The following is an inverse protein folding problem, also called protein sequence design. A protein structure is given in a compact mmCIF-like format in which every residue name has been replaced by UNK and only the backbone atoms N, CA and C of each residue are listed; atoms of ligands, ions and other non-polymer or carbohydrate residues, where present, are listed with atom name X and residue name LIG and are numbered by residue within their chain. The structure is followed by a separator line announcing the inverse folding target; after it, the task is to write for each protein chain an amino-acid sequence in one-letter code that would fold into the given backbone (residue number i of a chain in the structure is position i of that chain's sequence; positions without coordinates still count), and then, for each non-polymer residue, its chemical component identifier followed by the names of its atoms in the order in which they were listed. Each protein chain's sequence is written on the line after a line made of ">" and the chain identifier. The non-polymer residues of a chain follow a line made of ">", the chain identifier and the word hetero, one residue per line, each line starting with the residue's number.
data_IF_358320597155
#
_entry.id   IF_358320597155
#
_cell.length_a   1.000
_cell.length_b   1.000
_cell.length_c   1.000
_cell.angle_alpha   90.00
_cell.angle_beta   90.00
_cell.angle_gamma   90.00
#
_symmetry.space_group_name_H-M   'P 1'
#
loop_
_entity.id
_entity.type
_entity.pdbx_description
1 polymer ?
#
# COMPACT_ATOMS: atom_id res chain seq x y z
N UNK A 1 -54.03 4.89 16.30
CA UNK A 1 -55.08 5.09 14.55
C UNK A 1 -54.82 4.20 13.53
N UNK A 2 -55.58 3.24 13.04
CA UNK A 2 -56.55 3.29 13.35
C UNK A 2 -57.22 2.25 13.86
N UNK A 3 -57.78 1.28 14.91
CA UNK A 3 -59.18 0.27 15.37
C UNK A 3 -60.39 0.55 14.23
N UNK A 4 -61.05 -0.47 13.65
CA UNK A 4 -62.42 -0.86 13.13
C UNK A 4 -62.72 -2.46 13.36
N UNK A 5 -63.74 -2.77 13.84
CA UNK A 5 -63.79 -3.72 14.57
C UNK A 5 -65.58 -4.35 13.45
N UNK A 6 -65.48 -5.39 14.75
CA UNK A 6 -67.12 -6.08 14.95
C UNK A 6 -67.57 -7.01 13.43
N UNK A 7 -68.67 -7.80 14.07
CA UNK A 7 -68.90 -9.27 14.62
C UNK A 7 -69.77 -10.51 14.27
N UNK A 8 -69.64 -11.24 15.61
CA UNK A 8 -70.70 -12.32 15.24
C UNK A 8 -71.05 -13.53 14.69
N UNK A 9 -70.62 -14.89 15.25
CA UNK A 9 -72.24 -15.62 15.44
C UNK A 9 -71.59 -16.72 16.61
N UNK A 10 -72.60 -17.41 17.28
CA UNK A 10 -72.74 -18.27 17.94
C UNK A 10 -73.34 -19.46 17.73
N UNK A 11 -72.58 -20.35 18.59
CA UNK A 11 -73.22 -21.44 18.85
C UNK A 11 -73.33 -23.31 18.75
N UNK A 12 -72.73 -23.72 19.38
CA UNK A 12 -72.68 -25.45 20.05
C UNK A 12 -72.78 -26.69 19.05
N UNK A 13 -72.83 -27.60 18.66
CA UNK A 13 -72.12 -28.51 20.27
C UNK A 13 -71.82 -29.98 19.24
N UNK A 14 -70.89 -30.43 20.42
CA UNK A 14 -70.23 -32.04 20.28
C UNK A 14 -71.03 -32.68 19.86
N UNK A 15 -70.32 -33.86 19.18
CA UNK A 15 -70.57 -35.61 19.97
C UNK A 15 -69.45 -36.86 19.84
N UNK A 16 -69.22 -37.57 20.81
CA UNK A 16 -68.43 -37.94 21.15
C UNK A 16 -68.37 -39.50 20.36
N UNK A 17 -66.80 -40.33 20.42
CA UNK A 17 -66.83 -41.33 20.26
C UNK A 17 -66.09 -41.82 18.76
N UNK A 18 -65.03 -42.74 18.66
CA UNK A 18 -64.83 -43.55 19.01
C UNK A 18 -63.51 -43.99 18.53
N UNK A 19 -62.91 -45.58 18.66
CA UNK A 19 -61.39 -45.62 19.38
C UNK A 19 -60.13 -45.49 18.47
N UNK A 20 -59.10 -45.74 18.93
CA UNK A 20 -57.89 -46.58 19.11
C UNK A 20 -57.46 -47.25 17.26
N UNK A 21 -56.57 -47.25 17.01
CA UNK A 21 -55.10 -47.67 16.15
C UNK A 21 -54.75 -46.78 14.84
N UNK A 22 -53.19 -47.36 14.89
CA UNK A 22 -52.49 -48.24 14.89
C UNK A 22 -51.11 -47.57 15.44
N UNK A 23 -50.08 -48.55 15.98
CA UNK A 23 -48.43 -48.32 15.46
C UNK A 23 -48.33 -48.24 14.04
N UNK A 24 -47.53 -47.51 13.53
CA UNK A 24 -47.10 -47.84 12.55
C UNK A 24 -46.15 -47.03 12.38
N UNK A 25 -44.65 -47.30 13.21
CA UNK A 25 -43.63 -46.54 12.67
C UNK A 25 -43.32 -46.47 11.32
N UNK A 26 -43.08 -45.30 10.95
CA UNK A 26 -42.67 -44.81 9.89
C UNK A 26 -41.34 -44.67 10.04
N UNK A 27 -40.11 -45.52 9.25
CA UNK A 27 -38.19 -45.13 9.80
C UNK A 27 -37.69 -44.20 9.17
N UNK A 28 -37.26 -43.80 10.51
CA UNK A 28 -36.51 -42.49 11.08
C UNK A 28 -35.52 -42.58 9.51
N UNK A 29 -36.03 -41.92 8.25
CA UNK A 29 -35.40 -42.28 7.22
C UNK A 29 -33.61 -41.35 7.43
N UNK A 30 -32.81 -41.73 7.61
CA UNK A 30 -31.34 -41.64 7.68
C UNK A 30 -30.57 -40.79 7.05
N UNK A 31 -30.47 -39.42 7.56
CA UNK A 31 -29.95 -38.25 6.49
C UNK A 31 -28.61 -38.81 6.52
N UNK A 32 -28.75 -39.31 4.77
CA UNK A 32 -27.55 -39.95 4.24
C UNK A 32 -26.91 -38.23 3.57
N UNK A 33 -26.15 -38.06 4.57
CA UNK A 33 -25.10 -36.54 4.19
C UNK A 33 -24.55 -37.05 3.03
N UNK A 34 -25.00 -35.21 2.63
CA UNK A 34 -24.07 -34.77 1.34
C UNK A 34 -22.79 -35.04 1.44
N UNK A 35 -22.17 -35.62 0.36
CA UNK A 35 -20.93 -35.27 0.01
C UNK A 35 -20.66 -34.49 -1.13
N UNK A 36 -20.57 -32.81 -0.90
CA UNK A 36 -20.11 -31.98 -2.03
C UNK A 36 -18.68 -32.54 -2.05
N UNK A 37 -18.57 -32.83 -2.80
CA UNK A 37 -16.89 -33.47 -3.03
C UNK A 37 -16.41 -33.01 -4.26
N UNK A 38 -16.64 -31.61 -4.67
CA UNK A 38 -16.40 -30.57 -5.41
C UNK A 38 -15.45 -29.70 -4.51
N UNK A 39 -15.32 -29.91 -3.71
CA UNK A 39 -14.37 -29.17 -3.00
C UNK A 39 -12.69 -29.69 -3.01
N UNK A 40 -12.75 -30.48 -3.48
CA UNK A 40 -11.16 -31.58 -3.12
C UNK A 40 -10.16 -30.89 -4.37
N UNK A 41 -10.66 -30.88 -5.57
CA UNK A 41 -10.33 -30.69 -7.01
C UNK A 41 -9.99 -28.68 -6.82
N UNK A 42 -10.61 -28.02 -6.63
CA UNK A 42 -10.57 -27.01 -6.22
C UNK A 42 -9.20 -26.62 -5.17
N UNK A 43 -9.51 -26.86 -3.95
CA UNK A 43 -8.24 -26.69 -3.38
C UNK A 43 -7.08 -27.04 -3.06
N UNK A 44 -6.77 -28.25 -4.46
CA UNK A 44 -5.44 -28.72 -4.15
C UNK A 44 -4.97 -27.90 -5.08
N UNK A 45 -5.81 -27.44 -6.83
CA UNK A 45 -5.30 -26.59 -7.84
C UNK A 45 -4.98 -25.51 -7.10
N UNK A 46 -5.53 -24.66 -5.77
CA UNK A 46 -5.38 -23.74 -5.15
C UNK A 46 -3.89 -24.09 -4.47
N UNK A 47 -3.78 -24.79 -3.88
CA UNK A 47 -2.09 -25.40 -3.34
C UNK A 47 -1.28 -25.30 -4.05
N UNK A 48 -1.42 -25.52 -5.53
CA UNK A 48 -0.43 -25.59 -6.26
C UNK A 48 0.20 -23.54 -6.66
N UNK A 49 -1.55 -23.19 -7.10
CA UNK A 49 -0.96 -22.60 -7.67
C UNK A 49 -0.53 -20.69 -6.53
N UNK A 50 -1.14 -21.43 -5.27
CA UNK A 50 -1.00 -19.82 -4.21
C UNK A 50 0.56 -20.05 -4.31
N UNK A 51 1.73 -20.69 -3.82
CA UNK A 51 3.33 -20.49 -3.51
C UNK A 51 3.50 -19.26 -4.75
N UNK A 52 2.59 -19.87 -6.58
CA UNK A 52 3.44 -19.02 -7.46
C UNK A 52 2.65 -17.77 -7.25
N UNK A 53 1.22 -17.33 -6.59
CA UNK A 53 1.18 -16.25 -6.32
C UNK A 53 1.48 -15.61 -5.12
N UNK A 54 2.19 -16.08 -4.95
CA UNK A 54 2.69 -15.78 -3.18
C UNK A 54 4.23 -14.71 -3.46
N UNK A 55 5.08 -15.78 -4.89
CA UNK A 55 6.18 -15.07 -5.38
C UNK A 55 6.10 -13.67 -5.55
N UNK A 56 5.01 -13.76 -6.85
CA UNK A 56 4.46 -12.98 -7.75
C UNK A 56 4.31 -11.68 -6.93
N UNK A 57 3.57 -11.88 -5.77
CA UNK A 57 3.44 -10.57 -4.89
C UNK A 57 4.33 -9.87 -4.41
N UNK A 58 5.13 -10.75 -3.92
CA UNK A 58 6.34 -10.80 -3.12
C UNK A 58 7.46 -9.69 -4.27
N UNK A 59 7.61 -10.15 -5.26
CA UNK A 59 8.16 -9.37 -6.06
C UNK A 59 7.43 -8.03 -6.76
N UNK A 60 6.08 -8.08 -6.75
CA UNK A 60 5.31 -6.43 -7.17
C UNK A 60 5.56 -5.73 -5.92
N UNK A 61 5.89 -6.47 -4.53
CA UNK A 61 5.68 -5.62 -3.24
C UNK A 61 6.97 -4.94 -3.29
N UNK A 62 8.01 -5.54 -3.77
CA UNK A 62 9.34 -5.52 -3.06
C UNK A 62 10.23 -4.26 -4.59
N UNK A 63 9.47 -4.75 -6.03
CA UNK A 63 9.74 -3.50 -6.62
C UNK A 63 8.68 -2.23 -6.50
N UNK A 64 7.75 -2.02 -6.21
CA UNK A 64 7.06 -1.52 -5.12
C UNK A 64 8.12 -0.47 -4.14
N UNK A 65 8.61 -1.42 -3.27
CA UNK A 65 9.04 -0.50 -2.44
C UNK A 65 10.53 0.46 -2.77
N UNK A 66 11.42 -0.24 -3.91
CA UNK A 66 12.28 0.23 -4.35
C UNK A 66 12.01 1.42 -5.35
N UNK A 67 10.87 1.51 -6.01
CA UNK A 67 10.27 2.40 -6.91
C UNK A 67 9.47 3.68 -6.30
N UNK A 68 9.08 3.53 -5.22
CA UNK A 68 9.08 4.09 -3.86
C UNK A 68 10.03 4.68 -3.22
N UNK A 69 11.16 5.06 -2.81
CA UNK A 69 12.37 5.27 -2.34
C UNK A 69 13.22 6.43 -3.74
N UNK A 70 13.09 5.34 -4.78
CA UNK A 70 13.90 6.33 -5.95
C UNK A 70 12.82 7.18 -6.40
N UNK A 71 11.76 7.21 -6.56
CA UNK A 71 10.34 8.08 -6.61
C UNK A 71 10.93 9.70 -5.46
N UNK A 72 10.59 9.22 -4.74
CA UNK A 72 10.62 10.20 -3.37
C UNK A 72 12.30 10.69 -3.18
N UNK A 73 13.56 9.84 -3.56
CA UNK A 73 14.49 10.81 -3.85
C UNK A 73 14.93 11.63 -5.20
N UNK A 74 14.05 11.50 -6.34
CA UNK A 74 13.88 12.11 -7.18
C UNK A 74 13.25 13.21 -7.43
N UNK A 75 12.00 13.28 -6.47
CA UNK A 75 11.04 14.29 -6.31
C UNK A 75 11.65 15.25 -5.44
N UNK A 76 12.28 14.91 -4.42
CA UNK A 76 13.71 15.58 -3.49
C UNK A 76 14.31 16.68 -4.15
N UNK A 77 15.61 15.71 -4.74
CA UNK A 77 16.25 16.45 -5.37
C UNK A 77 15.96 17.49 -6.54
N UNK A 78 14.56 17.19 -7.09
CA UNK A 78 13.88 18.20 -8.51
C UNK A 78 13.64 19.25 -7.49
N UNK A 79 12.85 19.03 -6.29
CA UNK A 79 12.45 20.37 -5.12
C UNK A 79 13.44 20.96 -4.67
N UNK A 80 14.25 20.43 -4.14
CA UNK A 80 15.76 20.88 -3.52
C UNK A 80 16.92 22.10 -4.79
N UNK A 81 16.45 21.52 -5.80
CA UNK A 81 17.06 22.29 -7.45
C UNK A 81 16.54 23.60 -7.22
N UNK A 82 15.18 23.68 -7.22
CA UNK A 82 14.47 24.70 -7.40
C UNK A 82 14.65 25.55 -5.90
N UNK A 83 14.09 25.19 -5.19
CA UNK A 83 14.64 26.02 -3.47
C UNK A 83 16.16 26.51 -4.02
N UNK A 84 16.99 25.60 -4.08
CA UNK A 84 18.52 26.29 -3.95
C UNK A 84 18.75 27.77 -4.44
N UNK A 85 18.00 27.57 -5.81
CA UNK A 85 17.77 28.72 -6.92
C UNK A 85 16.95 29.97 -5.86
N UNK A 86 16.94 29.89 -4.77
CA UNK A 86 16.48 31.00 -3.73
C UNK A 86 16.71 31.25 -2.92
N UNK A 87 18.22 30.73 -2.52
CA UNK A 87 18.81 30.64 -1.37
C UNK A 87 20.23 32.20 -2.02
N UNK A 88 20.32 32.62 -0.97
CA UNK A 88 21.46 33.98 -1.00
C UNK A 88 22.65 33.55 -1.41
N UNK A 89 23.03 32.50 -1.61
CA UNK A 89 24.74 32.35 -1.87
C UNK A 89 24.78 30.97 -1.93
N UNK A 90 25.81 30.17 -2.27
CA UNK A 90 26.38 28.57 -2.33
C UNK A 90 25.98 27.87 -1.36
N UNK A 91 26.33 28.89 0.02
CA UNK A 91 26.33 27.76 1.30
C UNK A 91 24.80 27.94 1.52
N UNK A 92 23.94 28.76 1.74
CA UNK A 92 22.81 28.46 1.69
C UNK A 92 21.67 27.78 0.46
N UNK A 93 22.37 27.86 -0.41
CA UNK A 93 21.88 26.86 -1.52
C UNK A 93 22.25 25.19 -0.92
N UNK A 94 23.70 24.96 -0.76
CA UNK A 94 23.55 23.50 -0.09
C UNK A 94 22.93 23.15 1.19
N UNK A 95 22.78 24.37 1.91
CA UNK A 95 21.87 23.78 3.41
C UNK A 95 20.10 24.06 3.13
N UNK A 96 19.61 25.05 1.94
CA UNK A 96 18.42 24.37 1.53
C UNK A 96 18.30 23.37 0.69
N UNK A 97 19.03 22.41 -0.32
CA UNK A 97 18.92 21.78 -0.96
C UNK A 97 18.87 20.33 0.14
N UNK A 98 20.22 20.21 0.81
CA UNK A 98 19.69 19.04 2.02
C UNK A 98 19.01 19.27 2.99
N UNK A 99 18.22 20.38 3.08
CA UNK A 99 16.81 20.03 4.39
C UNK A 99 15.60 19.74 3.72
N UNK A 100 15.66 20.13 2.00
CA UNK A 100 14.48 20.02 1.13
C UNK A 100 14.45 18.14 0.94
N UNK A 101 15.80 17.72 0.49
CA UNK A 101 15.55 16.34 -0.07
C UNK A 101 15.47 15.68 1.79
N UNK A 102 15.80 15.69 2.69
CA UNK A 102 15.68 15.19 3.90
C UNK A 102 13.86 15.23 4.45
N UNK A 103 13.10 16.55 4.41
CA UNK A 103 12.21 16.53 4.31
C UNK A 103 10.68 15.83 3.55
N UNK A 104 11.33 15.52 1.84
CA UNK A 104 10.79 14.80 1.08
C UNK A 104 11.21 13.06 1.47
N UNK A 105 12.48 12.80 1.68
CA UNK A 105 12.41 11.64 2.03
C UNK A 105 11.59 10.89 3.39
N UNK A 106 11.35 12.20 4.27
CA UNK A 106 10.52 11.84 5.36
C UNK A 106 10.57 10.46 5.85
N UNK A 107 9.84 9.76 7.24
CA UNK A 107 10.63 8.83 8.37
C UNK A 107 10.48 7.30 7.55
N UNK A 108 9.77 7.38 6.06
CA UNK A 108 9.72 6.09 5.24
C UNK A 108 10.78 5.50 5.16
N UNK A 109 12.14 6.61 4.91
CA UNK A 109 12.75 6.16 3.94
C UNK A 109 14.34 6.20 5.18
N UNK A 110 14.24 5.87 5.82
CA UNK A 110 14.80 6.07 7.02
C UNK A 110 16.61 5.37 6.79
N UNK A 111 16.73 4.04 6.15
CA UNK A 111 17.69 3.60 5.74
C UNK A 111 18.13 4.52 4.87
N UNK A 112 17.77 4.81 3.62
CA UNK A 112 18.26 6.45 2.72
C UNK A 112 18.43 7.65 3.60
N UNK A 113 18.26 7.97 4.73
CA UNK A 113 18.17 9.22 5.01
C UNK A 113 19.73 9.17 5.72
N UNK A 114 19.45 8.02 6.12
CA UNK A 114 21.12 7.82 7.43
C UNK A 114 22.27 7.95 6.60
N UNK A 115 22.30 7.90 4.93
CA UNK A 115 23.73 7.37 3.97
C UNK A 115 23.34 8.41 3.05
N UNK A 116 22.35 9.65 3.37
CA UNK A 116 22.03 10.21 2.39
C UNK A 116 23.71 11.61 2.36
N UNK A 117 23.41 11.04 0.99
CA UNK A 117 24.81 12.39 0.79
C UNK A 117 24.52 13.14 -0.46
N UNK A 118 24.26 14.74 -0.17
CA UNK A 118 24.28 15.35 -1.34
C UNK A 118 25.48 15.90 -1.81
N UNK A 119 26.05 15.98 -3.32
CA UNK A 119 26.97 16.43 -3.78
C UNK A 119 27.47 17.76 -3.60
N UNK A 120 28.31 18.67 -3.08
CA UNK A 120 28.49 20.11 -3.40
C UNK A 120 27.90 21.17 -4.69
N UNK A 121 27.39 21.84 -4.36
CA UNK A 121 26.80 22.49 -5.61
C UNK A 121 27.69 23.14 -6.34
N UNK A 122 28.64 23.02 -7.18
CA UNK A 122 29.83 23.55 -8.12
C UNK A 122 29.64 25.37 -8.42
N UNK A 123 28.53 25.70 -9.43
CA UNK A 123 28.36 26.75 -9.67
C UNK A 123 26.83 27.22 -9.30
N UNK A 124 27.42 28.66 -8.85
CA UNK A 124 25.87 29.58 -7.98
C UNK A 124 26.16 30.72 -8.35
N UNK A 125 26.23 31.24 -9.48
CA UNK A 125 25.94 32.16 -10.49
C UNK A 125 24.41 32.91 -11.58
N UNK A 126 24.07 34.13 -11.21
CA UNK A 126 23.42 34.90 -11.67
C UNK A 126 23.08 33.95 -13.39
N UNK A 127 22.09 33.90 -14.03
CA UNK A 127 21.80 33.23 -15.19
C UNK A 127 22.50 31.40 -15.61
N UNK A 128 23.51 31.44 -14.85
CA UNK A 128 23.96 29.75 -14.77
C UNK A 128 22.83 28.45 -14.10
N UNK A 129 22.97 27.76 -14.56
CA UNK A 129 22.24 26.12 -13.98
C UNK A 129 22.92 25.86 -12.59
N UNK A 130 21.94 25.96 -11.36
CA UNK A 130 22.31 25.39 -10.27
C UNK A 130 22.12 24.09 -10.79
N UNK A 131 22.48 22.69 -10.32
CA UNK A 131 22.77 21.16 -10.39
C UNK A 131 23.15 20.72 -8.95
N UNK A 132 22.05 19.90 -8.41
CA UNK A 132 21.73 19.15 -7.25
C UNK A 132 21.90 17.32 -7.87
N UNK A 133 22.61 17.12 -6.93
CA UNK A 133 23.18 16.16 -7.19
C UNK A 133 22.72 15.02 -5.80
N UNK A 134 22.35 14.05 -5.43
CA UNK A 134 22.29 13.32 -3.95
C UNK A 134 21.99 11.99 -4.13
N UNK A 135 22.33 11.08 -3.32
CA UNK A 135 22.62 9.62 -3.33
C UNK A 135 22.42 9.46 -2.31
N UNK A 136 22.11 8.09 -1.97
CA UNK A 136 22.03 6.82 -0.70
C UNK A 136 22.20 5.73 -0.93
N UNK A 137 22.20 4.58 -0.13
CA UNK A 137 21.50 3.67 0.21
C UNK A 137 21.07 2.98 1.07
N UNK A 138 20.48 1.83 0.43
CA UNK A 138 19.57 1.09 1.65
C UNK A 138 19.48 -0.33 1.27
N UNK A 139 19.40 -1.24 2.76
CA UNK A 139 19.16 -2.66 2.48
C UNK A 139 17.83 -3.01 2.02
N UNK A 140 18.11 -3.93 1.21
CA UNK A 140 16.73 -4.68 0.99
C UNK A 140 16.29 -5.92 1.87
N UNK A 141 17.26 -6.30 2.79
CA UNK A 141 16.97 -6.96 3.65
C UNK A 141 15.76 -6.78 4.75
N UNK A 142 15.34 -5.39 4.82
CA UNK A 142 14.70 -4.78 5.76
C UNK A 142 13.26 -5.27 4.93
N UNK A 143 13.31 -5.93 3.90
CA UNK A 143 11.84 -6.52 3.30
C UNK A 143 11.28 -7.76 4.00
N UNK A 144 12.66 -8.39 4.42
CA UNK A 144 12.17 -9.65 5.12
C UNK A 144 12.27 -10.46 4.26
N UNK A 145 12.34 -10.89 3.13
CA UNK A 145 12.03 -11.69 1.83
C UNK A 145 13.23 -12.49 1.74
N UNK A 146 13.01 -13.62 1.84
CA UNK A 146 14.33 -14.59 2.09
C UNK A 146 14.77 -14.77 0.44
N UNK A 147 16.43 -15.12 0.65
CA UNK A 147 16.83 -14.99 -0.44
C UNK A 147 17.36 -13.34 -1.14
N UNK A 148 16.41 -12.57 -0.98
CA UNK A 148 16.86 -11.13 -0.89
C UNK A 148 17.50 -10.34 -0.06
N UNK A 149 19.03 -10.12 -0.42
CA UNK A 149 20.12 -9.47 0.37
C UNK A 149 20.76 -8.38 -0.52
N UNK A 150 21.45 -7.33 0.23
CA UNK A 150 22.13 -6.66 -0.18
C UNK A 150 21.63 -5.17 0.11
N UNK A 151 23.17 -4.32 -0.65
CA UNK A 151 22.70 -3.22 -0.65
C UNK A 151 22.40 -2.36 -1.61
N UNK A 152 21.28 -1.32 -2.08
CA UNK A 152 21.47 -1.36 -2.77
C UNK A 152 21.27 0.57 -3.15
N UNK A 153 22.01 1.13 -4.04
CA UNK A 153 22.80 2.57 -3.89
C UNK A 153 21.77 3.17 -5.30
N UNK A 154 21.48 4.11 -4.95
CA UNK A 154 20.33 5.15 -5.55
C UNK A 154 20.69 6.21 -5.79
N UNK A 155 21.20 7.03 -6.64
CA UNK A 155 21.42 8.85 -7.13
C UNK A 155 20.42 9.21 -8.06
N UNK A 156 20.39 10.41 -7.90
CA UNK A 156 19.42 11.44 -8.52
C UNK A 156 20.15 12.55 -9.10
N UNK A 157 19.74 13.33 -10.37
CA UNK A 157 20.25 14.49 -10.62
C UNK A 157 19.29 15.34 -11.27
N UNK A 158 19.79 16.46 -10.64
CA UNK A 158 18.15 17.51 -11.39
C UNK A 158 18.68 18.97 -11.22
N UNK A 159 18.61 20.22 -12.24
CA UNK A 159 19.09 21.35 -12.54
C UNK A 159 18.04 22.41 -12.84
N UNK A 160 18.08 23.40 -12.29
CA UNK A 160 17.51 24.53 -12.14
C UNK A 160 17.86 25.59 -12.57
N UNK A 161 17.71 26.65 -13.11
CA UNK A 161 17.87 27.86 -13.77
C UNK A 161 18.03 28.56 -12.64
N UNK A 162 19.11 29.27 -12.12
CA UNK A 162 19.35 30.81 -11.31
C UNK A 162 18.73 31.86 -12.19
N UNK A 163 17.97 32.84 -11.88
CA UNK A 163 17.05 33.53 -12.43
C UNK A 163 18.38 35.08 -12.69
N UNK A 164 18.43 35.20 -13.92
CA UNK A 164 19.43 36.33 -14.02
C UNK A 164 19.35 37.32 -13.09
N UNK A 165 17.98 38.10 -13.49
CA UNK A 165 17.51 38.97 -12.48
C UNK A 165 17.53 39.10 -10.90
N UNK A 166 18.27 38.17 -10.24
CA UNK A 166 18.08 38.00 -9.01
C UNK A 166 19.24 39.53 -8.57
N UNK A 167 18.80 40.39 -8.44
CA UNK A 167 19.86 41.38 -7.56
C UNK A 167 20.20 42.08 -8.15
N UNK A 168 19.65 43.53 -8.90
CA UNK A 168 19.90 44.65 -9.15
C UNK A 168 18.85 45.78 -8.66
N UNK A 169 19.97 45.95 -7.21
CA UNK A 169 18.98 47.06 -7.06
C UNK A 169 20.41 47.37 -5.88
#
# INVERSE_FOLDING_TARGET
>A
MERSPTPTSVGAPAPAGTPARSRHGAPARRRHGAPVRDRGTLALELVIVTPALLVLLALVYAYGRVAQVNGTLEAGVRDAARAATQARDVDAAQDVAVRVIRESLGPGATSCLDTLVVEPIDVFEPGYTVTVTASCRYSLTDLGLPGLGGDVTTSSTFSSQLDPNRGVR
#
